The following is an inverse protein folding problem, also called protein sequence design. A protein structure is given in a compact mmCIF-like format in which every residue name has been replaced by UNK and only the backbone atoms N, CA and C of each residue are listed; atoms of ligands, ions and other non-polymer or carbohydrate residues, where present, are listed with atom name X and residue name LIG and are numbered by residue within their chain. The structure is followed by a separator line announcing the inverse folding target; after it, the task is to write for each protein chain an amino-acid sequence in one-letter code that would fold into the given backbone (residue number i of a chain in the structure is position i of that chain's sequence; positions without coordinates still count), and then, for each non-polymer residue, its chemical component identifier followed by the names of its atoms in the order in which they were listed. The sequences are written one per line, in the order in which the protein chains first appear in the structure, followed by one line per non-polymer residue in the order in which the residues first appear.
data_IF_195461012824
#
_entry.id   IF_195461012824
#
_cell.length_a   1.000
_cell.length_b   1.000
_cell.length_c   1.000
_cell.angle_alpha   90.00
_cell.angle_beta   90.00
_cell.angle_gamma   90.00
#
_symmetry.space_group_name_H-M   'P 1'
#
loop_
_entity.id
_entity.type
_entity.pdbx_description
1 polymer ?
#
# COMPACT_ATOMS: atom_id res chain seq x y z
N UNK A 1 83.51 -34.28 -75.32
CA UNK A 1 82.72 -33.32 -74.89
C UNK A 1 81.67 -32.40 -75.13
N UNK A 2 80.01 -33.04 -75.65
CA UNK A 2 79.49 -31.75 -76.24
C UNK A 2 78.66 -31.48 -75.62
N UNK A 3 77.99 -30.03 -76.15
CA UNK A 3 76.93 -29.51 -76.56
C UNK A 3 76.22 -29.53 -75.35
N UNK A 4 75.39 -28.47 -74.76
CA UNK A 4 74.35 -28.23 -73.69
C UNK A 4 73.26 -27.83 -74.35
N UNK A 5 72.25 -28.49 -73.78
CA UNK A 5 70.96 -27.86 -74.04
C UNK A 5 69.31 -28.23 -73.16
N UNK A 6 69.16 -27.05 -72.56
CA UNK A 6 67.48 -27.02 -71.69
C UNK A 6 67.18 -28.11 -70.70
N UNK A 7 67.07 -26.60 -69.91
CA UNK A 7 66.17 -26.51 -68.81
C UNK A 7 64.62 -27.45 -69.77
N UNK A 8 63.95 -28.10 -69.66
CA UNK A 8 62.11 -28.24 -69.96
C UNK A 8 61.62 -28.34 -68.63
N UNK A 9 61.10 -27.28 -68.03
CA UNK A 9 60.14 -26.80 -67.68
C UNK A 9 58.70 -27.65 -69.00
N UNK A 10 57.55 -28.04 -68.04
CA UNK A 10 56.36 -27.94 -68.95
C UNK A 10 55.78 -30.26 -68.39
N UNK A 11 55.65 -30.45 -67.36
CA UNK A 11 53.85 -30.99 -67.63
C UNK A 11 53.02 -30.54 -65.97
N UNK A 12 52.59 -29.51 -66.23
CA UNK A 12 51.50 -29.01 -66.08
C UNK A 12 50.15 -29.53 -66.39
N UNK A 13 49.28 -29.93 -65.48
CA UNK A 13 48.01 -30.23 -65.32
C UNK A 13 47.62 -32.03 -65.11
N UNK A 14 47.53 -31.86 -63.95
CA UNK A 14 46.34 -32.67 -63.49
C UNK A 14 45.83 -31.13 -62.39
N UNK A 15 45.11 -30.00 -63.26
CA UNK A 15 43.66 -30.24 -63.00
C UNK A 15 42.93 -31.10 -63.31
N UNK A 16 42.63 -32.15 -62.63
CA UNK A 16 41.09 -32.60 -62.53
C UNK A 16 40.38 -31.49 -62.37
N UNK A 17 39.81 -31.05 -63.22
CA UNK A 17 38.71 -30.26 -63.78
C UNK A 17 37.63 -31.46 -63.10
N UNK A 18 37.62 -30.85 -61.67
CA UNK A 18 36.07 -31.22 -61.16
C UNK A 18 34.98 -31.93 -62.36
N UNK A 19 34.56 -33.02 -62.27
CA UNK A 19 33.87 -33.13 -63.30
C UNK A 19 32.34 -31.75 -63.11
N UNK A 20 31.85 -31.76 -64.41
CA UNK A 20 30.80 -30.82 -64.28
C UNK A 20 29.77 -30.58 -62.82
N UNK A 21 29.50 -32.11 -63.15
CA UNK A 21 28.12 -32.59 -62.03
C UNK A 21 29.02 -32.74 -60.51
N UNK A 22 30.03 -32.76 -60.16
CA UNK A 22 30.61 -32.43 -58.86
C UNK A 22 30.68 -31.07 -58.62
N UNK A 23 31.38 -30.07 -59.55
CA UNK A 23 31.13 -28.78 -59.03
C UNK A 23 29.97 -28.28 -58.80
N UNK A 24 29.07 -28.84 -59.22
CA UNK A 24 27.33 -28.27 -59.22
C UNK A 24 26.86 -28.98 -57.75
N UNK A 25 27.40 -29.98 -57.39
CA UNK A 25 27.07 -30.78 -56.34
C UNK A 25 27.19 -30.09 -55.46
N UNK A 26 28.81 -29.56 -55.20
CA UNK A 26 29.61 -28.74 -54.54
C UNK A 26 28.91 -27.66 -53.80
N UNK A 27 28.75 -26.65 -54.54
CA UNK A 27 27.95 -25.83 -54.97
C UNK A 27 26.63 -25.39 -54.29
N UNK A 28 26.06 -26.60 -54.70
CA UNK A 28 24.60 -27.28 -53.80
C UNK A 28 24.91 -26.92 -52.73
N UNK A 29 25.45 -28.07 -51.97
CA UNK A 29 25.77 -28.47 -50.54
C UNK A 29 26.33 -27.16 -50.25
N UNK A 30 27.12 -26.41 -50.78
CA UNK A 30 27.70 -24.98 -49.89
C UNK A 30 26.27 -24.21 -49.63
N UNK A 31 25.64 -23.83 -51.05
CA UNK A 31 24.56 -22.96 -50.60
C UNK A 31 23.25 -23.70 -49.35
N UNK A 32 22.91 -25.25 -49.43
CA UNK A 32 22.67 -25.39 -48.41
C UNK A 32 23.02 -25.49 -47.52
N UNK A 33 24.22 -25.87 -47.06
CA UNK A 33 25.05 -25.53 -45.80
C UNK A 33 24.61 -23.99 -45.29
N UNK A 34 24.83 -23.21 -46.22
CA UNK A 34 25.06 -21.49 -46.17
C UNK A 34 23.57 -20.99 -45.45
N UNK A 35 22.37 -21.54 -45.98
CA UNK A 35 20.72 -21.68 -45.63
C UNK A 35 20.37 -22.36 -44.64
N UNK A 36 21.39 -23.62 -43.82
CA UNK A 36 20.89 -24.32 -42.71
C UNK A 36 21.57 -23.52 -41.89
N UNK A 37 22.86 -22.98 -41.85
CA UNK A 37 23.71 -22.12 -40.84
C UNK A 37 22.98 -20.43 -40.99
N UNK A 38 22.43 -19.82 -41.48
CA UNK A 38 21.45 -18.48 -41.29
C UNK A 38 19.98 -19.03 -40.56
N UNK A 39 19.49 -20.10 -41.07
CA UNK A 39 18.33 -20.57 -40.57
C UNK A 39 18.59 -21.14 -38.75
N UNK A 40 19.36 -22.29 -38.33
CA UNK A 40 19.69 -22.22 -37.07
C UNK A 40 20.27 -21.09 -36.74
N UNK A 41 21.23 -20.14 -36.84
CA UNK A 41 21.72 -19.12 -36.52
C UNK A 41 20.98 -18.21 -36.19
N UNK A 42 19.90 -17.73 -36.97
CA UNK A 42 18.50 -17.05 -36.37
C UNK A 42 17.79 -17.47 -35.52
N UNK A 43 17.27 -19.10 -35.55
CA UNK A 43 16.33 -19.78 -34.45
C UNK A 43 17.29 -19.54 -33.47
N UNK A 44 18.37 -20.03 -33.03
CA UNK A 44 19.36 -19.69 -31.75
C UNK A 44 18.99 -18.02 -31.18
N UNK A 45 19.25 -17.40 -32.31
CA UNK A 45 19.14 -15.76 -31.66
C UNK A 45 18.17 -15.51 -31.47
N UNK A 46 16.71 -16.07 -31.74
CA UNK A 46 15.37 -15.75 -31.38
C UNK A 46 15.28 -16.50 -30.17
N UNK A 47 15.99 -17.14 -30.13
CA UNK A 47 15.50 -18.55 -28.52
C UNK A 47 16.40 -17.78 -27.18
N UNK A 48 17.31 -17.46 -27.38
CA UNK A 48 18.42 -16.42 -26.21
C UNK A 48 17.68 -15.14 -25.97
N UNK A 49 16.83 -14.49 -27.04
CA UNK A 49 16.04 -13.47 -26.93
C UNK A 49 14.99 -13.57 -26.30
N UNK A 50 13.72 -14.86 -26.18
CA UNK A 50 13.11 -15.14 -25.46
C UNK A 50 13.32 -15.79 -24.30
N UNK A 51 14.39 -16.87 -24.11
CA UNK A 51 15.16 -16.92 -23.05
C UNK A 51 15.41 -15.59 -21.76
N UNK A 52 16.03 -14.77 -22.65
CA UNK A 52 15.80 -13.21 -21.61
C UNK A 52 14.42 -12.82 -20.68
N UNK A 53 13.99 -12.58 -22.21
CA UNK A 53 12.42 -11.76 -22.00
C UNK A 53 12.25 -12.67 -20.70
N UNK A 54 12.24 -14.07 -21.14
CA UNK A 54 11.29 -14.95 -19.86
C UNK A 54 11.84 -14.91 -18.40
N UNK A 55 13.47 -15.07 -18.31
CA UNK A 55 14.23 -14.72 -17.57
C UNK A 55 14.05 -13.37 -16.62
N UNK A 56 14.42 -11.78 -17.42
CA UNK A 56 13.79 -10.48 -17.10
C UNK A 56 12.16 -11.06 -16.56
N UNK A 57 11.11 -11.24 -17.06
CA UNK A 57 10.53 -11.34 -16.48
C UNK A 57 9.81 -11.94 -14.95
N UNK A 58 10.72 -13.36 -14.73
CA UNK A 58 10.57 -14.33 -13.55
C UNK A 58 11.20 -13.26 -12.19
N UNK A 59 12.49 -12.05 -12.61
CA UNK A 59 13.14 -11.55 -11.82
C UNK A 59 12.17 -10.20 -11.41
N UNK A 60 11.28 -9.61 -12.30
CA UNK A 60 10.00 -8.88 -11.38
C UNK A 60 8.99 -9.51 -10.78
N UNK A 61 8.97 -11.34 -11.31
CA UNK A 61 7.53 -11.65 -10.49
C UNK A 61 8.39 -11.53 -9.27
N UNK A 62 9.52 -12.69 -9.06
CA UNK A 62 10.10 -12.43 -8.11
C UNK A 62 10.34 -11.24 -6.87
N UNK A 63 11.18 -10.34 -7.26
CA UNK A 63 10.77 -8.93 -6.59
C UNK A 63 9.90 -8.55 -5.67
N UNK A 64 8.43 -9.24 -6.75
CA UNK A 64 7.31 -8.18 -6.43
C UNK A 64 6.50 -9.54 -5.71
N UNK A 65 6.99 -10.49 -5.63
CA UNK A 65 6.35 -11.61 -4.23
C UNK A 65 7.62 -11.38 -3.09
N UNK A 66 8.81 -10.76 -3.17
CA UNK A 66 9.60 -10.62 -1.88
C UNK A 66 8.80 -9.24 -1.50
N UNK A 67 8.46 -8.52 -1.88
CA UNK A 67 8.08 -7.39 -1.64
C UNK A 67 6.45 -7.38 -1.01
N UNK A 68 5.46 -8.41 -1.41
CA UNK A 68 4.69 -9.25 -0.87
C UNK A 68 5.08 -9.75 0.66
N UNK A 69 5.99 -10.35 0.56
CA UNK A 69 6.40 -11.56 1.34
C UNK A 69 6.44 -10.28 3.13
N UNK A 70 7.62 -9.54 2.48
CA UNK A 70 7.59 -8.46 3.78
C UNK A 70 6.69 -7.59 4.37
N UNK A 71 5.79 -7.25 3.46
CA UNK A 71 3.95 -6.51 3.75
C UNK A 71 3.43 -7.67 4.50
N UNK A 72 3.12 -9.14 4.54
CA UNK A 72 2.50 -9.76 4.74
C UNK A 72 3.29 -9.97 6.23
N UNK A 73 4.37 -10.43 6.70
CA UNK A 73 5.44 -10.58 7.70
C UNK A 73 5.49 -9.41 8.51
N UNK A 74 5.16 -7.69 7.99
CA UNK A 74 5.00 -6.97 9.05
C UNK A 74 3.46 -7.02 9.54
N UNK A 75 2.50 -7.36 8.38
CA UNK A 75 1.22 -7.23 8.59
C UNK A 75 0.48 -8.23 10.46
N UNK A 76 1.58 -9.43 9.64
CA UNK A 76 1.55 -10.64 10.84
C UNK A 76 2.35 -9.99 12.24
N UNK A 77 3.27 -9.40 12.24
CA UNK A 77 4.11 -9.09 13.62
C UNK A 77 3.36 -7.78 14.12
N UNK A 78 1.89 -7.28 13.29
CA UNK A 78 1.04 -6.44 14.04
C UNK A 78 0.43 -7.42 14.72
N UNK A 79 0.36 -7.31 16.58
CA UNK A 79 0.27 -7.95 17.11
C UNK A 79 -1.53 -8.17 17.03
N UNK A 80 -1.88 -9.64 16.81
CA UNK A 80 -3.40 -9.85 17.63
C UNK A 80 -4.04 -8.85 17.85
N UNK A 81 -3.61 -8.91 19.62
CA UNK A 81 -3.77 -8.11 20.36
C UNK A 81 -4.51 -6.78 20.31
N UNK A 82 -3.36 -6.08 18.96
CA UNK A 82 -3.89 -4.94 18.70
C UNK A 82 -5.09 -4.71 18.03
N UNK A 83 -5.08 -5.50 16.98
CA UNK A 83 -6.39 -5.66 16.37
C UNK A 83 -8.09 -5.96 17.01
N UNK A 84 -7.52 -7.12 17.83
CA UNK A 84 -8.76 -7.03 19.02
C UNK A 84 -8.81 -6.32 19.74
N UNK A 85 -8.07 -5.39 20.26
CA UNK A 85 -7.96 -4.42 21.17
C UNK A 85 -8.60 -3.48 20.33
N UNK A 86 -8.65 -2.67 19.14
CA UNK A 86 -9.05 -2.02 18.18
C UNK A 86 -10.55 -2.20 18.27
N UNK A 87 -10.90 -3.30 17.51
CA UNK A 87 -11.99 -4.09 17.61
C UNK A 87 -13.18 -3.86 18.90
N UNK A 88 -12.30 -4.59 19.92
CA UNK A 88 -13.36 -4.37 21.23
C UNK A 88 -13.25 -3.18 22.16
N UNK A 89 -12.22 -1.75 21.77
CA UNK A 89 -12.81 -0.98 22.01
C UNK A 89 -13.75 0.08 21.04
N UNK A 90 -13.55 -0.13 19.42
CA UNK A 90 -14.45 0.79 18.51
C UNK A 90 -15.84 -0.24 19.03
N UNK A 91 -16.05 -1.27 19.15
CA UNK A 91 -17.42 -1.90 19.89
C UNK A 91 -17.74 -1.35 21.17
N UNK A 92 -16.92 -1.21 22.12
CA UNK A 92 -17.38 -0.32 23.18
C UNK A 92 -17.79 0.90 22.95
N UNK A 93 -16.98 1.36 22.23
CA UNK A 93 -17.23 3.36 22.14
C UNK A 93 -18.40 3.47 21.04
N UNK A 94 -18.86 2.38 20.63
CA UNK A 94 -20.52 2.02 19.66
C UNK A 94 -21.09 1.85 20.82
N UNK A 95 -21.41 0.96 21.67
CA UNK A 95 -22.26 0.33 22.47
C UNK A 95 -22.64 1.69 23.32
N UNK A 96 -21.61 2.07 24.01
CA UNK A 96 -21.45 3.42 25.24
C UNK A 96 -21.94 4.97 24.21
N UNK A 97 -21.96 4.69 23.06
CA UNK A 97 -22.30 6.26 22.38
C UNK A 97 -23.30 7.11 23.14
N UNK A 98 -24.41 6.30 23.48
CA UNK A 98 -25.89 7.49 23.82
C UNK A 98 -25.54 7.87 25.18
N UNK A 99 -24.69 7.04 26.23
CA UNK A 99 -23.75 7.55 27.44
C UNK A 99 -23.04 8.58 27.30
N UNK A 100 -22.03 8.15 26.03
CA UNK A 100 -20.74 9.41 26.01
C UNK A 100 -21.18 10.35 25.47
N UNK A 101 -22.19 10.28 24.54
CA UNK A 101 -22.97 11.94 24.17
C UNK A 101 -23.82 12.64 24.99
N UNK A 102 -24.60 11.64 26.37
CA UNK A 102 -25.22 12.27 27.69
C UNK A 102 -24.15 12.24 28.90
N UNK A 103 -22.86 12.45 28.55
CA UNK A 103 -21.62 12.95 29.19
C UNK A 103 -21.22 14.23 28.57
N UNK A 104 -21.04 13.98 27.32
CA UNK A 104 -20.46 15.50 26.58
C UNK A 104 -21.35 16.61 26.81
N UNK A 105 -22.85 16.37 26.57
CA UNK A 105 -24.27 17.63 26.97
C UNK A 105 -24.03 18.20 28.46
N UNK A 106 -22.99 17.57 29.69
CA UNK A 106 -23.03 17.48 30.93
C UNK A 106 -22.03 18.41 31.31
N UNK A 107 -22.33 19.92 31.98
CA UNK A 107 -21.36 20.66 32.76
C UNK A 107 -21.21 20.58 34.27
N UNK A 108 -20.56 20.18 34.89
CA UNK A 108 -20.48 19.93 36.48
C UNK A 108 -19.32 21.15 36.86
N UNK A 109 -20.27 21.99 38.43
CA UNK A 109 -19.31 22.83 38.74
C UNK A 109 -19.15 22.56 39.68
N UNK A 110 -17.52 22.30 40.73
CA UNK A 110 -17.31 22.07 41.83
C UNK A 110 -16.77 23.36 42.73
N UNK A 111 -16.79 23.00 43.78
CA UNK A 111 -16.34 24.01 44.77
C UNK A 111 -17.26 25.41 44.98
N UNK A 112 -18.74 25.13 44.12
CA UNK A 112 -19.84 26.07 44.79
C UNK A 112 -20.53 25.83 45.79
N UNK A 113 -20.16 26.52 46.55
CA UNK A 113 -21.13 26.21 47.82
C UNK A 113 -22.71 26.44 48.19
N UNK A 114 -23.12 26.28 48.95
CA UNK A 114 -24.93 26.78 49.31
C UNK A 114 -24.52 28.20 49.75
N UNK A 115 -26.14 28.96 49.67
CA UNK A 115 -25.92 29.95 50.44
C UNK A 115 -26.52 30.00 51.31
N UNK A 116 -26.89 31.29 51.98
CA UNK A 116 -27.25 31.35 53.69
C UNK A 116 -29.02 30.31 53.61
N UNK A 117 -29.83 30.19 52.59
CA UNK A 117 -31.18 29.57 52.81
C UNK A 117 -31.34 28.80 51.31
N UNK A 118 -32.16 27.91 51.15
CA UNK A 118 -32.06 26.94 49.52
C UNK A 118 -33.04 28.22 48.53
N UNK A 119 -33.19 29.03 48.96
CA UNK A 119 -34.26 30.05 47.88
C UNK A 119 -33.05 31.02 47.51
N UNK A 120 -32.45 31.55 48.23
CA UNK A 120 -30.65 32.13 47.81
C UNK A 120 -29.89 31.09 47.27
N UNK A 121 -29.98 30.13 47.35
CA UNK A 121 -29.15 28.50 46.16
C UNK A 121 -29.27 28.54 45.03
N UNK A 122 -30.87 28.10 45.10
CA UNK A 122 -31.72 28.22 44.13
C UNK A 122 -31.39 29.59 42.68
N UNK A 123 -31.60 30.92 43.44
CA UNK A 123 -31.40 32.11 42.79
C UNK A 123 -30.15 31.97 42.56
N UNK A 124 -28.96 31.71 43.05
CA UNK A 124 -27.41 31.96 42.74
C UNK A 124 -27.24 30.65 41.58
N UNK A 125 -27.69 29.49 41.87
CA UNK A 125 -27.40 28.79 40.41
C UNK A 125 -28.10 28.74 39.24
N UNK A 126 -29.81 29.60 39.53
CA UNK A 126 -29.75 29.92 37.91
C UNK A 126 -29.58 30.98 37.07
N UNK A 127 -28.61 32.04 38.48
CA UNK A 127 -28.32 33.60 37.77
C UNK A 127 -26.69 32.80 36.66
N UNK A 128 -26.16 32.17 38.05
CA UNK A 128 -24.87 31.73 37.08
C UNK A 128 -24.65 30.74 35.98
N UNK A 129 -26.06 30.24 36.06
CA UNK A 129 -26.58 29.40 34.87
C UNK A 129 -26.51 29.74 33.37
N UNK A 130 -27.32 30.79 33.85
CA UNK A 130 -27.60 32.33 32.78
C UNK A 130 -26.40 33.00 32.55
N UNK A 131 -25.68 32.85 33.40
CA UNK A 131 -24.34 34.28 32.94
C UNK A 131 -23.39 33.18 32.24
N UNK A 132 -22.97 31.74 32.29
CA UNK A 132 -22.31 31.15 31.56
C UNK A 132 -22.77 31.22 30.00
N UNK A 133 -23.90 31.02 30.41
CA UNK A 133 -24.73 30.91 29.02
C UNK A 133 -24.54 31.65 27.80
N UNK A 134 -24.59 33.17 28.68
CA UNK A 134 -24.84 34.07 27.96
C UNK A 134 -23.43 35.00 27.51
N UNK A 135 -22.76 34.26 28.35
CA UNK A 135 -21.07 34.64 28.30
C UNK A 135 -20.33 33.43 27.45
N UNK A 136 -21.00 32.40 27.09
CA UNK A 136 -19.98 31.74 26.09
C UNK A 136 -20.58 32.24 24.49
N UNK A 137 -21.43 32.90 24.36
CA UNK A 137 -21.62 33.41 22.75
C UNK A 137 -22.11 32.22 21.70
N UNK A 138 -22.71 31.29 22.20
CA UNK A 138 -23.05 30.02 21.76
C UNK A 138 -24.55 30.03 21.68
N UNK A 139 -25.01 30.62 20.32
CA UNK A 139 -26.43 31.00 19.67
C UNK A 139 -27.22 29.47 19.94
N UNK A 140 -27.10 28.75 19.72
CA UNK A 140 -27.20 27.40 20.05
C UNK A 140 -27.86 27.23 21.66
N UNK A 141 -26.84 26.78 22.34
CA UNK A 141 -26.83 27.58 23.76
C UNK A 141 -28.11 27.88 24.39
N UNK A 142 -27.87 29.71 23.64
CA UNK A 142 -28.53 30.69 24.30
C UNK A 142 -30.47 30.15 23.92
N UNK A 143 -30.14 29.90 22.68
CA UNK A 143 -31.84 29.47 22.26
C UNK A 143 -32.41 28.16 22.97
N UNK A 144 -31.70 26.83 23.41
CA UNK A 144 -32.06 25.91 23.83
C UNK A 144 -32.27 26.24 25.81
N UNK A 145 -31.70 27.19 26.17
CA UNK A 145 -31.98 27.84 27.50
C UNK A 145 -32.89 29.09 27.24
N UNK A 146 -33.37 29.69 26.50
CA UNK A 146 -34.83 29.97 26.11
C UNK A 146 -35.69 29.42 26.62
N UNK A 147 -35.66 28.36 25.49
CA UNK A 147 -36.46 27.52 25.23
C UNK A 147 -36.64 26.06 26.72
N UNK A 148 -36.23 26.57 27.34
CA UNK A 148 -36.53 25.93 29.13
C UNK A 148 -35.95 24.44 28.56
N UNK A 149 -35.07 24.12 27.77
CA UNK A 149 -34.70 22.80 27.87
C UNK A 149 -33.13 22.54 28.53
N UNK A 150 -32.49 23.50 28.96
CA UNK A 150 -31.25 23.07 29.81
C UNK A 150 -31.82 23.35 31.45
N UNK A 151 -31.58 21.93 31.93
CA UNK A 151 -31.79 21.78 33.54
C UNK A 151 -30.51 21.50 34.30
N UNK A 152 -30.44 22.12 35.84
CA UNK A 152 -29.70 22.49 36.57
C UNK A 152 -30.13 21.07 37.52
N UNK A 153 -28.85 20.71 38.51
CA UNK A 153 -29.34 20.08 40.24
C UNK A 153 -28.07 19.51 40.52
N UNK A 154 -27.85 20.22 42.19
CA UNK A 154 -27.01 19.92 42.66
C UNK A 154 -26.52 18.18 43.38
N UNK A 155 -25.78 17.76 43.40
CA UNK A 155 -25.14 16.87 43.75
C UNK A 155 -24.40 16.64 45.18
N UNK A 156 -24.19 15.78 46.17
CA UNK A 156 -25.83 15.24 46.89
C UNK A 156 -26.82 16.17 46.73
N UNK A 157 -27.80 15.75 46.64
CA UNK A 157 -29.38 16.45 46.89
C UNK A 157 -29.46 17.43 47.85
N UNK A 158 -30.09 18.22 47.78
CA UNK A 158 -29.76 19.23 48.89
C UNK A 158 -31.22 18.66 50.22
N UNK A 159 -30.35 18.44 51.28
CA UNK A 159 -31.24 18.15 52.14
C UNK A 159 -31.89 18.83 52.82
N UNK A 160 -33.71 18.48 53.20
CA UNK A 160 -34.28 19.51 53.80
C UNK A 160 -33.25 19.60 55.39
N UNK A 161 -33.34 20.91 55.35
CA UNK A 161 -32.57 21.05 57.00
C UNK A 161 -34.28 20.72 57.72
N UNK A 162 -34.12 19.57 59.01
CA UNK A 162 -34.66 19.90 59.74
C UNK A 162 -35.29 20.81 60.45
N UNK A 163 -36.59 21.21 60.59
CA UNK A 163 -37.07 22.46 61.37
C UNK A 163 -37.52 22.50 62.44
#
# INVERSE_FOLDING_TARGET
MARGSQSKTADRDQDKDLPLWASIMLEQFASSADRIEKALTSSLAKLTDGIEEVTRRQSEIISRLDALEERVTSLQNSSPLDQNLLYSTLVKVKADSDKIEGKLRRITWVGIGEQADELSTKKFDQEALREVILSSGDDELIEEFSKGRITAHRHPPVKPKNQ
#
